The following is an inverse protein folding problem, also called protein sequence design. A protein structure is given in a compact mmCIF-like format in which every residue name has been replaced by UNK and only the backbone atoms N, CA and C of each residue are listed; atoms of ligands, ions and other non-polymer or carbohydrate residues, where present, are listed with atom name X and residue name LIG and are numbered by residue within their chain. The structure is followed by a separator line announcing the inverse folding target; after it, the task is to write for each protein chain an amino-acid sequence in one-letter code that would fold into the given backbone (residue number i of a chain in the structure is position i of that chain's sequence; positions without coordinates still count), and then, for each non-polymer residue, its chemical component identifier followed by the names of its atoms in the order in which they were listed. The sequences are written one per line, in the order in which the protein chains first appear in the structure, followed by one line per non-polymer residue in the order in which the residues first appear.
data_IF_393973234443
#
_entry.id   IF_393973234443
#
_cell.length_a   1.000
_cell.length_b   1.000
_cell.length_c   1.000
_cell.angle_alpha   90.00
_cell.angle_beta   90.00
_cell.angle_gamma   90.00
#
_symmetry.space_group_name_H-M   'P 1'
#
loop_
_entity.id
_entity.type
_entity.pdbx_description
1 polymer ?
#
# COMPACT_ATOMS: atom_id res chain seq x y z
N UNK A 1 -50.98 6.48 7.52
CA UNK A 1 -50.28 6.02 6.31
C UNK A 1 -48.83 5.85 6.80
N UNK A 2 -48.98 4.50 5.92
CA UNK A 2 -47.29 3.41 6.21
C UNK A 2 -46.29 4.47 5.49
N UNK A 3 -45.44 4.85 6.18
CA UNK A 3 -44.64 6.13 5.16
C UNK A 3 -43.22 5.21 4.68
N UNK A 4 -43.11 4.24 4.79
CA UNK A 4 -41.97 3.12 4.12
C UNK A 4 -41.93 1.94 3.33
N UNK A 5 -42.71 2.11 2.02
CA UNK A 5 -43.37 1.11 1.26
C UNK A 5 -43.01 1.69 -0.15
N UNK A 6 -42.31 0.63 -0.92
CA UNK A 6 -42.00 0.64 -1.89
C UNK A 6 -43.39 0.37 -3.11
N UNK A 7 -43.69 1.22 -3.72
CA UNK A 7 -44.94 1.27 -4.33
C UNK A 7 -44.84 0.88 -6.06
N UNK A 8 -43.80 1.59 -6.49
CA UNK A 8 -42.89 1.66 -8.26
C UNK A 8 -41.58 1.48 -7.96
N UNK A 9 -41.10 1.40 -8.73
CA UNK A 9 -39.88 1.92 -9.53
C UNK A 9 -39.59 3.27 -10.86
N UNK A 10 -39.13 3.96 -10.65
CA UNK A 10 -39.32 5.20 -12.10
C UNK A 10 -38.31 5.14 -12.58
N UNK A 11 -38.39 4.80 -14.16
CA UNK A 11 -37.45 4.45 -14.65
C UNK A 11 -36.88 5.78 -15.86
N UNK A 12 -35.84 6.49 -16.67
CA UNK A 12 -36.14 7.39 -17.44
C UNK A 12 -37.37 6.86 -18.76
N UNK A 13 -37.69 5.48 -19.05
CA UNK A 13 -38.37 5.44 -20.06
C UNK A 13 -39.67 4.80 -19.44
N UNK A 14 -39.84 4.15 -18.27
CA UNK A 14 -40.90 3.41 -17.73
C UNK A 14 -41.15 3.72 -16.17
N UNK A 15 -42.42 3.22 -16.08
CA UNK A 15 -42.40 3.00 -14.89
C UNK A 15 -42.54 1.62 -13.88
N UNK A 16 -41.92 0.56 -13.11
CA UNK A 16 -42.54 -0.93 -13.02
C UNK A 16 -43.09 -0.84 -11.59
N UNK A 17 -44.41 -1.62 -11.60
CA UNK A 17 -44.96 -2.04 -10.33
C UNK A 17 -44.92 -3.67 -10.25
N UNK A 18 -44.50 -4.09 -9.01
CA UNK A 18 -44.04 -5.18 -7.99
C UNK A 18 -44.69 -5.10 -6.75
N UNK A 19 -44.76 -6.35 -6.51
CA UNK A 19 -45.29 -6.75 -4.94
C UNK A 19 -44.04 -6.63 -3.77
N UNK A 20 -43.00 -7.08 -4.53
CA UNK A 20 -41.70 -7.36 -3.91
C UNK A 20 -40.44 -6.43 -4.54
N UNK A 21 -39.34 -6.10 -3.81
CA UNK A 21 -38.27 -5.02 -4.32
C UNK A 21 -37.15 -5.63 -3.56
N UNK A 22 -36.06 -6.17 -3.86
CA UNK A 22 -34.66 -6.22 -3.43
C UNK A 22 -33.53 -5.15 -3.81
N UNK A 23 -32.71 -4.78 -3.07
CA UNK A 23 -32.04 -3.70 -2.80
C UNK A 23 -30.72 -4.23 -3.31
N UNK A 24 -30.51 -4.08 -4.63
CA UNK A 24 -28.90 -5.26 -4.75
C UNK A 24 -28.30 -4.09 -5.67
N UNK A 25 -27.48 -2.38 -5.13
CA UNK A 25 -27.16 -1.38 -5.86
C UNK A 25 -25.74 -1.40 -5.31
N UNK A 26 -24.94 -2.31 -4.84
CA UNK A 26 -23.99 -2.13 -4.06
C UNK A 26 -23.35 -0.94 -3.06
N UNK A 27 -21.83 -0.70 -3.20
CA UNK A 27 -21.63 -0.01 -2.50
C UNK A 27 -21.37 1.56 -3.02
N UNK A 28 -20.38 2.20 -2.72
CA UNK A 28 -19.51 3.60 -2.89
C UNK A 28 -18.28 3.23 -3.35
N UNK A 29 -17.50 1.67 -3.44
CA UNK A 29 -16.14 1.56 -4.16
C UNK A 29 -16.76 2.16 -5.58
N UNK A 30 -15.45 2.12 -6.56
CA UNK A 30 -15.54 1.91 -8.03
C UNK A 30 -16.69 2.62 -8.40
N UNK A 31 -17.44 4.07 -8.16
CA UNK A 31 -18.46 4.50 -8.58
C UNK A 31 -18.80 4.59 -10.61
N UNK A 32 -17.45 4.07 -11.32
CA UNK A 32 -17.89 4.22 -12.47
C UNK A 32 -18.29 2.93 -12.64
N UNK A 33 -17.71 2.28 -12.03
CA UNK A 33 -19.22 0.44 -12.52
C UNK A 33 -20.63 0.37 -11.92
N UNK A 34 -21.09 1.63 -12.08
CA UNK A 34 -22.60 1.78 -11.09
C UNK A 34 -22.89 2.15 -9.53
N UNK A 35 -21.86 1.75 -9.05
CA UNK A 35 -21.47 1.74 -7.38
C UNK A 35 -21.51 3.35 -6.72
N UNK A 36 -22.81 4.08 -7.36
CA UNK A 36 -22.62 5.20 -6.72
C UNK A 36 -23.31 5.48 -5.60
N UNK A 37 -23.73 4.59 -4.80
CA UNK A 37 -24.48 4.98 -2.87
C UNK A 37 -25.55 5.16 -2.99
N UNK A 38 -26.32 4.69 -4.29
CA UNK A 38 -27.64 5.10 -4.16
C UNK A 38 -28.20 4.73 -3.48
N UNK A 39 -28.17 3.06 -3.19
CA UNK A 39 -28.66 2.41 -2.26
C UNK A 39 -29.16 2.65 -0.70
N UNK A 40 -27.96 3.39 -0.06
CA UNK A 40 -27.85 3.76 0.93
C UNK A 40 -28.99 4.80 0.91
N UNK A 41 -29.30 5.82 -0.07
CA UNK A 41 -29.95 6.52 0.29
C UNK A 41 -31.46 6.37 -0.09
N UNK A 42 -31.75 5.14 -0.80
CA UNK A 42 -32.92 4.92 -0.69
C UNK A 42 -33.40 3.68 0.55
N UNK A 43 -32.38 3.40 1.27
CA UNK A 43 -32.60 2.72 2.54
C UNK A 43 -32.89 3.68 3.77
N UNK A 44 -32.39 4.63 3.47
CA UNK A 44 -32.74 5.79 4.48
C UNK A 44 -34.06 6.61 4.48
N UNK A 45 -34.31 6.97 2.90
CA UNK A 45 -35.90 7.31 2.86
C UNK A 45 -36.74 6.42 3.14
N UNK A 46 -37.01 4.91 3.22
CA UNK A 46 -37.51 4.05 3.61
C UNK A 46 -37.66 3.83 5.31
N UNK A 47 -36.59 4.72 5.92
CA UNK A 47 -36.45 4.63 7.40
C UNK A 47 -35.18 4.00 8.10
N UNK A 48 -34.72 3.30 6.95
CA UNK A 48 -33.19 2.18 7.81
C UNK A 48 -32.05 3.43 8.38
N UNK A 49 -31.73 2.84 9.44
CA UNK A 49 -30.11 3.71 9.93
C UNK A 49 -29.36 2.98 9.21
N UNK A 50 -28.63 4.29 8.13
CA UNK A 50 -27.13 3.43 7.56
C UNK A 50 -26.20 3.68 8.24
N UNK A 51 -25.51 2.89 8.61
CA UNK A 51 -23.89 3.20 9.18
C UNK A 51 -22.97 3.96 8.39
N UNK A 52 -22.35 4.74 8.44
CA UNK A 52 -21.26 5.53 8.27
C UNK A 52 -20.35 4.17 6.94
N UNK A 53 -20.40 4.67 5.87
CA UNK A 53 -19.48 3.78 4.78
C UNK A 53 -18.26 4.57 4.70
N UNK A 54 -17.14 3.90 4.42
CA UNK A 54 -16.03 4.49 4.55
C UNK A 54 -15.17 3.29 3.29
N UNK A 55 -14.18 3.63 2.71
CA UNK A 55 -13.30 2.81 1.59
C UNK A 55 -12.62 1.70 2.59
N UNK A 56 -12.10 1.18 1.97
CA UNK A 56 -11.57 -0.33 2.45
C UNK A 56 -10.80 -0.91 1.68
N UNK A 57 -9.59 -1.40 1.89
CA UNK A 57 -8.31 -2.03 0.62
C UNK A 57 -8.22 -1.22 -0.13
N UNK A 58 -7.58 0.10 0.19
CA UNK A 58 -7.21 0.90 -0.90
C UNK A 58 -5.78 1.20 -0.86
N UNK A 59 -4.93 1.63 -2.26
CA UNK A 59 -4.33 2.24 -2.40
C UNK A 59 -3.49 3.52 -1.30
N UNK A 60 -2.15 2.76 -0.98
CA UNK A 60 -1.88 4.50 -0.31
C UNK A 60 -0.66 5.29 -1.31
N UNK A 61 -0.91 6.23 -0.65
CA UNK A 61 -0.19 7.43 -1.52
C UNK A 61 0.92 7.71 -0.40
N UNK A 62 2.03 8.25 -1.49
CA UNK A 62 3.37 8.27 -0.62
C UNK A 62 4.05 9.77 -0.64
N UNK A 63 4.45 10.40 -0.08
CA UNK A 63 5.04 11.74 0.07
C UNK A 63 6.47 11.24 -1.08
N UNK A 64 7.62 10.56 -0.74
CA UNK A 64 8.81 10.28 -1.26
C UNK A 64 8.67 10.47 -2.73
N UNK A 65 9.37 11.54 -3.43
CA UNK A 65 9.05 11.56 -5.15
C UNK A 65 9.78 10.34 -5.79
N UNK A 66 10.67 9.74 -5.17
CA UNK A 66 11.68 8.55 -5.60
C UNK A 66 10.55 6.96 -6.22
N UNK A 67 9.48 7.21 -5.66
CA UNK A 67 8.61 6.13 -5.66
C UNK A 67 7.98 6.11 -6.94
N UNK A 68 7.69 7.09 -7.54
CA UNK A 68 7.18 7.06 -9.14
C UNK A 68 8.21 6.35 -10.15
N UNK A 69 9.30 6.83 -9.57
CA UNK A 69 10.74 6.02 -10.60
C UNK A 69 10.75 4.58 -10.51
N UNK A 70 9.57 3.86 -9.33
CA UNK A 70 9.50 2.41 -9.51
C UNK A 70 8.02 1.50 -10.05
N UNK A 71 7.39 2.58 -10.16
CA UNK A 71 5.86 2.63 -11.00
C UNK A 71 6.46 1.36 -11.92
N UNK A 72 5.05 0.10 -11.13
CA UNK A 72 5.23 -1.40 -12.16
C UNK A 72 6.13 -2.52 -11.52
N UNK A 73 7.34 -2.19 -9.96
CA UNK A 73 7.88 -2.66 -9.85
C UNK A 73 7.02 -3.66 -8.71
N UNK A 74 7.04 -4.89 -9.04
CA UNK A 74 6.21 -5.44 -7.60
C UNK A 74 6.92 -6.15 -6.98
N UNK A 75 6.87 -6.25 -5.69
CA UNK A 75 7.88 -7.19 -4.60
C UNK A 75 7.04 -8.45 -4.02
N UNK A 76 7.53 -9.56 -3.94
CA UNK A 76 7.08 -10.35 -3.44
C UNK A 76 7.74 -11.22 -2.05
N UNK A 77 7.24 -11.58 -0.89
CA UNK A 77 7.98 -12.31 0.04
C UNK A 77 8.84 -10.68 0.72
N UNK A 78 7.97 -9.87 0.93
CA UNK A 78 8.56 -8.48 1.78
C UNK A 78 7.54 -8.15 2.88
N UNK A 79 8.20 -7.82 3.94
CA UNK A 79 7.42 -7.20 5.11
C UNK A 79 7.22 -5.74 5.23
N UNK A 80 5.89 -5.58 5.30
CA UNK A 80 5.77 -4.00 5.78
C UNK A 80 5.25 -3.64 6.64
N UNK A 81 6.09 -3.18 7.33
CA UNK A 81 5.88 -2.37 8.93
C UNK A 81 4.94 -1.11 8.94
N UNK A 82 3.58 -0.84 9.28
CA UNK A 82 3.39 0.18 9.74
C UNK A 82 3.75 0.87 11.12
N UNK A 83 4.93 2.32 11.07
CA UNK A 83 5.07 3.07 12.09
C UNK A 83 4.12 4.09 12.39
N UNK A 84 4.51 4.62 13.90
CA UNK A 84 3.74 6.30 13.98
C UNK A 84 4.76 6.12 15.30
N UNK A 85 5.25 7.46 15.24
CA UNK A 85 6.00 7.96 16.71
C UNK A 85 7.60 6.95 16.75
N UNK A 86 7.76 6.63 15.84
CA UNK A 86 8.93 5.82 14.87
C UNK A 86 8.93 4.42 16.33
N UNK A 87 7.45 3.74 16.37
CA UNK A 87 7.13 2.82 17.24
C UNK A 87 6.16 1.49 16.56
N UNK A 88 6.55 0.32 15.87
CA UNK A 88 5.91 -0.14 15.34
C UNK A 88 4.26 -0.84 15.73
N UNK A 89 3.88 -0.61 14.74
CA UNK A 89 1.99 -0.68 15.41
C UNK A 89 1.65 -1.77 14.65
N UNK A 90 2.02 -2.34 13.41
CA UNK A 90 1.68 -3.48 13.09
C UNK A 90 2.86 -3.95 11.77
N UNK A 91 2.95 -4.94 11.50
CA UNK A 91 3.15 -5.75 10.27
C UNK A 91 2.68 -6.70 9.50
N UNK A 92 2.92 -6.58 8.16
CA UNK A 92 2.28 -7.67 7.10
C UNK A 92 3.18 -8.03 6.47
N UNK A 93 3.37 -9.77 5.65
CA UNK A 93 3.79 -10.00 5.08
C UNK A 93 3.53 -10.76 3.95
N UNK A 94 4.02 -10.38 2.54
CA UNK A 94 3.40 -10.98 1.15
C UNK A 94 4.22 -9.74 0.36
N UNK A 95 2.77 -9.98 -0.84
CA UNK A 95 3.47 -9.02 -2.17
C UNK A 95 2.95 -7.54 -2.16
N UNK A 96 3.65 -6.35 -2.68
CA UNK A 96 3.48 -5.46 -2.67
C UNK A 96 3.59 -4.59 -4.23
N UNK A 97 2.70 -3.42 -4.49
CA UNK A 97 3.55 -3.22 -5.85
C UNK A 97 3.66 -1.80 -5.93
N UNK A 98 4.39 -0.88 -6.43
CA UNK A 98 4.97 0.16 -6.42
C UNK A 98 3.92 1.04 -7.45
N UNK A 99 3.39 2.43 -7.34
CA UNK A 99 2.27 3.02 -8.16
C UNK A 99 2.92 4.22 -8.39
N UNK A 100 2.43 4.75 -9.50
CA UNK A 100 2.94 6.61 -10.04
C UNK A 100 2.34 7.49 -8.84
N UNK A 101 1.84 6.81 -7.73
CA UNK A 101 1.31 7.81 -6.62
C UNK A 101 2.00 7.45 -5.23
N UNK A 102 2.59 5.78 -5.11
CA UNK A 102 2.61 5.48 -3.60
C UNK A 102 2.37 4.06 -4.26
N UNK A 103 1.83 3.23 -3.11
CA UNK A 103 1.81 1.47 -3.13
C UNK A 103 0.39 1.55 -3.00
N UNK A 104 0.36 0.10 -3.59
CA UNK A 104 -0.41 -1.22 -3.86
C UNK A 104 -0.17 -2.28 -3.38
N UNK A 105 -1.10 -3.38 -3.93
CA UNK A 105 -1.23 -4.91 -4.13
C UNK A 105 -1.45 -5.03 -3.11
N UNK A 106 -1.67 -6.53 -2.59
CA UNK A 106 -2.33 -7.26 -1.47
C UNK A 106 -2.29 -6.80 -0.04
N UNK A 107 -0.70 -6.86 0.04
CA UNK A 107 -0.11 -6.60 1.89
C UNK A 107 -0.37 -4.98 2.02
N UNK A 108 -0.50 -4.24 1.03
CA UNK A 108 -0.84 -2.44 1.19
C UNK A 108 -2.21 -2.33 1.51
N UNK A 109 -3.27 -3.60 0.44
CA UNK A 109 -4.22 -3.02 0.73
C UNK A 109 -5.10 -3.68 1.90
N UNK A 110 -4.08 -4.56 2.49
CA UNK A 110 -4.34 -5.47 3.75
C UNK A 110 -4.39 -4.01 4.61
N UNK A 111 -3.13 -3.53 4.60
CA UNK A 111 -2.73 -2.73 5.70
C UNK A 111 -3.42 -1.27 6.03
N UNK A 112 -4.23 -1.00 4.57
CA UNK A 112 -4.47 0.28 4.53
C UNK A 112 -5.89 0.96 5.59
N UNK A 113 -6.50 -0.28 6.30
CA UNK A 113 -7.16 -0.09 7.28
C UNK A 113 -6.15 0.69 8.37
N UNK A 114 -5.57 0.24 8.93
CA UNK A 114 -4.71 0.36 9.97
C UNK A 114 -3.94 1.87 9.40
N UNK A 115 -3.59 2.25 8.50
CA UNK A 115 -2.77 3.05 7.79
C UNK A 115 -3.86 4.45 8.14
N UNK A 116 -5.02 4.06 7.64
CA UNK A 116 -5.86 5.22 7.65
C UNK A 116 -6.61 5.73 9.22
N UNK A 117 -6.48 4.75 10.24
CA UNK A 117 -6.89 4.80 11.05
C UNK A 117 -5.88 5.84 12.34
N UNK A 118 -4.83 5.92 11.61
CA UNK A 118 -3.38 6.13 12.42
C UNK A 118 -3.04 7.36 11.98
N UNK A 119 -3.20 7.72 10.18
CA UNK A 119 -3.36 9.07 9.87
C UNK A 119 -4.49 10.01 10.61
N UNK A 120 -5.86 9.61 11.22
CA UNK A 120 -6.53 10.14 12.13
C UNK A 120 -5.67 10.75 13.29
N UNK A 121 -4.78 10.52 13.57
CA UNK A 121 -4.21 10.48 14.69
C UNK A 121 -2.76 10.92 14.58
N UNK A 122 -2.13 11.47 13.31
CA UNK A 122 -0.69 12.25 13.44
C UNK A 122 -0.14 10.80 12.09
N UNK A 123 1.35 11.93 11.68
CA UNK A 123 2.29 11.06 10.73
C UNK A 123 2.17 9.60 10.85
N UNK A 124 2.20 8.86 9.85
CA UNK A 124 2.57 7.71 9.68
C UNK A 124 3.72 7.33 8.43
N UNK A 125 4.32 6.67 8.94
CA UNK A 125 5.99 6.01 8.09
C UNK A 125 5.44 4.52 7.57
N UNK A 126 5.66 4.42 6.31
CA UNK A 126 5.66 2.63 6.02
C UNK A 126 7.49 2.54 5.80
N UNK A 127 7.27 1.10 6.42
CA UNK A 127 8.59 0.60 6.22
C UNK A 127 8.71 -0.75 5.78
N UNK A 128 9.72 -1.12 4.64
CA UNK A 128 9.33 -2.12 4.39
C UNK A 128 11.16 -3.44 4.30
N UNK A 129 10.89 -4.28 4.87
CA UNK A 129 11.85 -5.47 4.68
C UNK A 129 12.12 -5.79 3.76
N UNK A 130 12.99 -5.78 2.75
CA UNK A 130 13.33 -6.38 1.22
C UNK A 130 13.64 -7.66 1.74
N UNK A 131 14.29 -8.12 2.77
CA UNK A 131 14.89 -9.67 2.47
C UNK A 131 14.47 -9.68 4.15
N UNK A 132 13.06 -10.05 4.51
CA UNK A 132 12.81 -10.68 6.11
C UNK A 132 12.84 -12.24 6.25
N UNK A 133 13.52 -13.07 5.48
CA UNK A 133 13.96 -13.99 5.79
C UNK A 133 15.07 -14.26 6.73
N UNK A 134 16.48 -13.32 6.06
CA UNK A 134 16.91 -12.85 6.97
C UNK A 134 17.25 -11.98 8.24
N UNK A 135 17.98 -12.31 9.64
CA UNK A 135 18.53 -11.33 10.46
C UNK A 135 19.50 -10.53 9.60
N UNK A 136 19.33 -9.30 10.33
CA UNK A 136 20.21 -8.27 10.17
C UNK A 136 21.88 -8.74 10.07
N UNK A 137 22.53 -9.85 10.97
CA UNK A 137 23.34 -10.13 11.30
C UNK A 137 23.71 -11.57 9.90
N UNK A 138 22.99 -11.83 9.11
CA UNK A 138 22.74 -13.00 8.44
C UNK A 138 22.97 -12.38 7.53
N UNK A 139 22.11 -11.01 6.78
CA UNK A 139 22.31 -10.03 5.47
C UNK A 139 23.24 -9.14 5.37
N UNK A 140 23.88 -8.94 6.77
CA UNK A 140 25.58 -8.46 6.62
C UNK A 140 26.28 -9.37 6.22
N UNK A 141 26.24 -10.58 7.15
CA UNK A 141 27.23 -12.00 6.63
C UNK A 141 27.44 -12.06 5.46
N UNK A 142 26.14 -12.36 4.61
CA UNK A 142 25.51 -12.85 3.20
C UNK A 142 26.14 -11.40 2.16
N UNK A 143 26.45 -10.13 2.97
CA UNK A 143 26.40 -9.26 1.60
C UNK A 143 28.29 -8.80 1.73
N UNK A 144 28.69 -9.44 2.85
CA UNK A 144 30.69 -9.72 3.51
C UNK A 144 30.64 -10.42 2.49
N UNK A 145 30.60 -11.84 2.69
CA UNK A 145 30.51 -12.35 1.66
C UNK A 145 30.39 -12.60 -0.33
N UNK A 146 29.39 -11.86 -0.38
CA UNK A 146 29.23 -11.67 -1.87
C UNK A 146 30.00 -10.40 -1.82
N UNK A 147 30.36 -9.54 -1.39
CA UNK A 147 31.75 -8.74 -1.70
C UNK A 147 33.13 -8.89 -1.98
N UNK A 148 32.89 -9.80 -0.92
CA UNK A 148 34.67 -10.52 -1.18
C UNK A 148 34.71 -11.51 -2.45
N UNK A 149 33.53 -12.20 -2.75
CA UNK A 149 33.37 -13.35 -3.85
C UNK A 149 33.49 -12.11 -4.92
N UNK A 150 33.13 -10.71 -5.15
CA UNK A 150 33.24 -9.90 -6.58
C UNK A 150 33.87 -9.20 -6.16
N UNK A 151 35.07 -8.68 -5.44
CA UNK A 151 36.14 -7.73 -5.34
C UNK A 151 35.82 -6.52 -6.46
N UNK A 152 35.99 -7.00 -7.30
CA UNK A 152 36.41 -6.24 -8.59
C UNK A 152 34.73 -5.46 -9.16
N UNK A 153 33.94 -6.15 -8.95
CA UNK A 153 32.69 -5.30 -9.42
C UNK A 153 32.08 -4.19 -8.81
N UNK A 154 31.92 -3.10 -9.86
CA UNK A 154 30.98 -2.07 -9.01
C UNK A 154 29.67 -1.93 -8.42
N UNK A 155 29.77 -1.51 -7.24
CA UNK A 155 28.15 -1.34 -6.79
C UNK A 155 27.14 -1.70 -7.65
N UNK A 156 26.81 -0.71 -8.74
CA UNK A 156 25.56 -0.56 -9.01
C UNK A 156 25.19 -1.74 -10.07
N UNK A 157 26.05 -2.53 -10.35
CA UNK A 157 26.38 -3.91 -11.22
C UNK A 157 26.41 -5.03 -10.15
N UNK A 158 26.04 -4.55 -8.87
CA UNK A 158 25.78 -5.95 -7.51
C UNK A 158 24.91 -6.22 -7.98
N UNK A 159 23.74 -4.68 -7.44
CA UNK A 159 22.72 -4.36 -6.20
C UNK A 159 21.75 -5.37 -7.68
N UNK A 160 21.43 -5.66 -9.30
CA UNK A 160 20.74 -6.56 -9.74
C UNK A 160 20.75 -8.12 -9.11
N UNK A 161 21.57 -8.62 -8.65
CA UNK A 161 21.50 -9.87 -8.00
C UNK A 161 21.05 -9.52 -6.68
N UNK A 162 20.28 -8.97 -6.03
CA UNK A 162 19.38 -8.33 -5.30
C UNK A 162 18.56 -7.73 -5.27
N UNK A 163 18.42 -7.11 -6.37
CA UNK A 163 16.99 -6.47 -6.07
C UNK A 163 16.36 -6.10 -7.74
N UNK A 164 15.13 -6.02 -7.86
CA UNK A 164 14.55 -5.59 -9.06
C UNK A 164 15.20 -4.39 -9.84
N UNK A 165 15.76 -4.75 -11.20
CA UNK A 165 16.52 -3.43 -12.24
C UNK A 165 16.05 -2.31 -11.72
N UNK A 166 14.89 -1.72 -12.11
CA UNK A 166 14.49 -0.31 -11.22
C UNK A 166 14.41 -0.19 -10.22
N UNK A 167 15.02 -0.86 -9.39
CA UNK A 167 15.44 -0.56 -7.85
C UNK A 167 16.63 0.22 -7.60
N UNK A 168 17.48 -0.05 -8.46
CA UNK A 168 18.87 -0.02 -8.40
C UNK A 168 19.19 1.41 -7.67
N UNK A 169 18.73 2.11 -9.04
CA UNK A 169 19.47 3.66 -9.33
C UNK A 169 18.54 4.36 -7.84
N UNK A 170 17.40 4.30 -7.49
CA UNK A 170 16.92 4.70 -6.05
C UNK A 170 17.65 4.11 -5.25
N UNK A 171 18.04 2.72 -5.04
CA UNK A 171 19.24 1.76 -3.67
C UNK A 171 20.56 2.80 -3.78
N UNK A 172 21.11 3.32 -4.97
CA UNK A 172 21.90 4.30 -5.02
C UNK A 172 22.13 5.56 -4.14
N UNK A 173 20.96 5.91 -4.85
CA UNK A 173 21.08 7.59 -4.27
C UNK A 173 20.60 7.31 -3.11
N UNK A 174 19.72 6.72 -2.15
CA UNK A 174 19.12 6.25 -0.54
C UNK A 174 20.10 5.55 -0.06
N UNK A 175 21.55 4.38 0.17
CA UNK A 175 22.29 4.25 0.04
C UNK A 175 23.55 5.21 0.49
N UNK A 176 23.69 6.17 -0.15
CA UNK A 176 24.88 7.30 -0.39
C UNK A 176 26.17 6.63 -0.89
N UNK A 177 26.18 5.60 -1.56
CA UNK A 177 27.21 4.24 -1.70
C UNK A 177 27.83 4.96 -3.29
N UNK A 178 28.70 5.33 -3.92
CA UNK A 178 28.74 6.07 -4.93
C UNK A 178 28.68 4.39 -5.97
N UNK A 179 28.12 4.58 -7.04
CA UNK A 179 27.55 3.62 -7.80
C UNK A 179 29.12 2.96 -8.73
N UNK A 180 30.45 3.70 -8.88
CA UNK A 180 30.85 2.82 -9.57
C UNK A 180 32.54 2.41 -8.48
N UNK A 181 31.98 2.50 -7.08
CA UNK A 181 32.63 2.24 -6.35
C UNK A 181 33.10 0.31 -6.22
N UNK A 182 34.00 0.02 -6.33
CA UNK A 182 34.30 -1.10 -6.30
C UNK A 182 34.15 -2.49 -4.91
N UNK A 183 33.68 -2.83 -4.79
CA UNK A 183 32.88 -3.66 -3.67
C UNK A 183 34.16 -3.67 -2.54
N UNK A 184 35.26 -4.27 -2.97
CA UNK A 184 36.57 -4.03 -2.28
C UNK A 184 36.40 -3.19 -1.36
N UNK A 185 36.14 -1.76 -1.76
CA UNK A 185 36.16 -0.58 -1.45
C UNK A 185 35.22 0.31 -0.41
N UNK A 186 33.91 -1.20 -0.45
CA UNK A 186 32.77 -0.59 0.46
C UNK A 186 33.28 -0.70 2.02
N UNK A 187 33.28 0.42 2.68
CA UNK A 187 33.44 0.19 4.03
C UNK A 187 32.59 -0.30 4.97
N UNK A 188 32.82 -0.80 6.18
CA UNK A 188 31.96 -1.91 7.25
C UNK A 188 30.64 -0.59 7.09
N UNK A 189 30.84 1.03 7.45
CA UNK A 189 29.66 1.36 8.05
C UNK A 189 28.95 1.58 6.75
N UNK A 190 28.72 1.53 5.75
CA UNK A 190 28.72 2.01 3.94
C UNK A 190 27.49 0.23 4.04
N UNK A 191 28.61 -0.86 4.11
CA UNK A 191 27.50 -1.98 4.39
C UNK A 191 26.43 -2.12 5.25
N UNK A 192 26.73 -1.81 6.57
CA UNK A 192 25.91 -1.93 7.32
C UNK A 192 24.83 -0.64 7.36
N UNK A 193 24.88 0.20 6.80
CA UNK A 193 23.91 1.65 6.36
C UNK A 193 22.90 0.55 5.01
N UNK A 194 23.84 0.12 4.34
CA UNK A 194 22.93 -0.86 3.04
C UNK A 194 21.64 -1.73 3.88
N UNK A 195 22.47 -2.57 4.78
CA UNK A 195 21.72 -3.01 5.38
C UNK A 195 20.07 -2.95 6.25
N UNK A 196 20.59 -1.97 7.12
CA UNK A 196 19.27 -0.93 7.47
C UNK A 196 18.41 -0.74 6.08
N UNK A 197 18.94 -0.13 5.33
CA UNK A 197 18.29 0.20 4.09
C UNK A 197 17.38 -0.73 3.43
N UNK A 198 18.15 -1.97 3.48
CA UNK A 198 17.34 -3.00 2.92
C UNK A 198 16.37 -3.44 3.95
N UNK A 199 16.38 -3.53 5.32
CA UNK A 199 15.44 -3.96 6.11
C UNK A 199 14.33 -2.95 6.26
N UNK A 200 14.55 -2.15 6.25
CA UNK A 200 14.12 -0.31 6.41
C UNK A 200 13.80 0.70 5.64
N UNK A 201 12.97 0.22 4.36
CA UNK A 201 13.03 1.07 3.32
C UNK A 201 11.99 1.89 3.77
N UNK A 202 12.01 3.31 4.26
CA UNK A 202 11.37 3.91 4.92
C UNK A 202 10.37 4.62 4.05
N UNK A 203 9.20 5.22 3.98
CA UNK A 203 8.36 6.10 3.10
C UNK A 203 7.38 7.00 3.74
N UNK A 204 7.23 8.18 3.98
CA UNK A 204 6.21 8.90 4.35
C UNK A 204 4.88 9.03 4.08
N UNK A 205 3.67 8.37 4.67
CA UNK A 205 2.24 8.14 4.37
C UNK A 205 1.87 9.69 4.04
N UNK A 206 1.23 10.07 2.58
CA UNK A 206 0.83 11.05 2.38
C UNK A 206 -0.85 11.15 2.89
N UNK A 207 -1.54 9.97 1.92
CA UNK A 207 -2.66 9.16 2.47
C UNK A 207 -3.23 8.39 1.95
N UNK A 208 -4.24 7.74 2.56
CA UNK A 208 -5.00 6.83 1.73
C UNK A 208 -5.92 7.20 0.69
N UNK A 209 -6.51 6.39 -0.26
CA UNK A 209 -7.45 6.66 -1.50
C UNK A 209 -8.44 6.53 -0.82
N UNK A 210 -9.65 7.51 -2.03
CA UNK A 210 -11.07 7.33 -1.33
C UNK A 210 -11.64 6.25 -2.04
N UNK A 211 -12.99 6.44 -2.53
CA UNK A 211 -13.96 5.20 -2.84
C UNK A 211 -13.35 4.98 -4.38
N UNK A 212 -12.87 5.71 -5.29
CA UNK A 212 -12.62 5.74 -6.69
C UNK A 212 -11.40 4.65 -6.41
N UNK A 213 -10.63 4.06 -5.86
CA UNK A 213 -9.50 2.95 -5.72
C UNK A 213 -9.82 2.22 -4.43
N UNK A 214 -10.82 2.71 -3.74
CA UNK A 214 -11.35 1.36 -3.10
C UNK A 214 -12.09 -0.17 -3.22
N UNK A 215 -11.24 -1.14 -3.02
CA UNK A 215 -12.04 -2.54 -3.78
C UNK A 215 -13.13 -2.85 -2.80
N UNK A 216 -13.57 -2.62 -1.62
CA UNK A 216 -14.74 -2.41 -0.98
C UNK A 216 -14.91 -1.25 -0.22
N UNK A 217 -16.54 -1.09 -0.23
CA UNK A 217 -17.58 -0.16 1.06
C UNK A 217 -17.32 -0.78 2.57
N UNK A 218 -16.59 -0.73 3.68
CA UNK A 218 -16.68 -0.70 4.74
C UNK A 218 -17.49 0.32 5.53
N UNK A 219 -18.14 -0.95 6.67
CA UNK A 219 -18.67 -0.21 7.93
C UNK A 219 -17.39 0.28 8.67
N UNK A 220 -17.56 1.90 9.81
CA UNK A 220 -16.86 2.06 10.92
C UNK A 220 -17.67 0.87 11.91
N UNK A 221 -16.86 0.06 12.85
CA UNK A 221 -17.20 -0.55 13.81
C UNK A 221 -17.47 0.50 15.17
N UNK A 222 -18.41 0.80 15.62
CA UNK A 222 -18.57 1.75 16.69
C UNK A 222 -17.98 1.15 18.19
#
# INVERSE_FOLDING_TARGET
MIKNEIKNIQLESATIYADKFILCAGGKSYPRTGSTGDGYRWAEKLGHTITKPRPALVPIKIKEDWVKDLQGVSLQNVELKVLQKNKKQESYFGEMLFTHFGLSGPLVLIASRRIGELLENGAVVIAIDLEPSLSREQLEEKLRKDFQKNIHKDFKNYLPELLPQKMVEVMIKLSGIEEKKKLNFITRPERQGLVVLLKNLRMTVEGALGYKQAIITRRVAG
#
